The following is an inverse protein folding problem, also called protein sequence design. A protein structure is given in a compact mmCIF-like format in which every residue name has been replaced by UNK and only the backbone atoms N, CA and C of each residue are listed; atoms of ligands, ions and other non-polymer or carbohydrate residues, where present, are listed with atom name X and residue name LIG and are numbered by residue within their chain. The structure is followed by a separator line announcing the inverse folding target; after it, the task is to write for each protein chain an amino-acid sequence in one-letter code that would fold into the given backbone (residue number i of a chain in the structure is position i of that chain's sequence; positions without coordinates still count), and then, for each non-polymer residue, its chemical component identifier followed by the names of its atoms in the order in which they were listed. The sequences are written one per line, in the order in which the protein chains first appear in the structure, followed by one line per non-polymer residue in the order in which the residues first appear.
data_IF_318357406331
#
_entry.id   IF_318357406331
#
_cell.length_a   1.000
_cell.length_b   1.000
_cell.length_c   1.000
_cell.angle_alpha   90.00
_cell.angle_beta   90.00
_cell.angle_gamma   90.00
#
_symmetry.space_group_name_H-M   'P 1'
#
loop_
_entity.id
_entity.type
_entity.pdbx_description
1 polymer ?
#
# COMPACT_ATOMS: atom_id res chain seq x y z
N UNK A 1 5.37 12.78 -13.63
CA UNK A 1 4.70 12.98 -12.21
C UNK A 1 5.36 13.72 -11.19
N UNK A 2 5.33 15.26 -10.76
CA UNK A 2 5.99 15.68 -9.71
C UNK A 2 5.48 15.11 -8.17
N UNK A 3 6.02 14.38 -7.65
CA UNK A 3 5.41 14.29 -5.93
C UNK A 3 6.19 15.35 -5.04
N UNK A 4 5.32 15.28 -4.09
CA UNK A 4 6.11 16.04 -2.92
C UNK A 4 5.90 15.00 -1.50
N UNK A 5 7.11 15.28 -0.82
CA UNK A 5 7.54 14.81 0.43
C UNK A 5 8.07 16.08 1.81
N UNK A 6 7.93 15.18 2.60
CA UNK A 6 8.37 16.01 4.28
C UNK A 6 9.69 16.62 3.43
N UNK A 7 10.72 15.96 3.14
CA UNK A 7 11.98 16.47 2.85
C UNK A 7 12.26 16.92 1.43
N UNK A 8 11.19 17.49 0.56
CA UNK A 8 11.69 17.64 -0.69
C UNK A 8 10.33 17.13 -1.90
N UNK A 9 11.09 17.73 -3.08
CA UNK A 9 9.79 17.19 -4.16
C UNK A 9 11.18 16.06 -5.27
N UNK A 10 10.18 16.10 -6.03
CA UNK A 10 10.78 14.69 -7.13
C UNK A 10 9.92 14.73 -8.01
N UNK A 11 10.83 14.08 -8.98
CA UNK A 11 9.75 13.53 -10.56
C UNK A 11 10.02 11.99 -10.20
N UNK A 12 8.85 11.36 -10.63
CA UNK A 12 8.62 9.77 -10.40
C UNK A 12 7.31 9.53 -12.10
N UNK A 13 7.59 8.60 -12.44
CA UNK A 13 6.73 7.66 -13.41
C UNK A 13 5.68 6.45 -12.49
N UNK A 14 4.86 7.03 -12.34
CA UNK A 14 3.68 5.97 -11.82
C UNK A 14 3.78 4.84 -11.96
N UNK A 15 3.24 3.27 -12.31
CA UNK A 15 2.86 2.52 -12.38
C UNK A 15 1.70 1.71 -11.40
N UNK A 16 0.46 1.51 -11.96
CA UNK A 16 0.03 0.82 -11.36
C UNK A 16 0.08 -0.65 -11.17
N UNK A 17 -0.16 -1.21 -10.11
CA UNK A 17 0.02 -2.89 -9.80
C UNK A 17 -1.67 -3.18 -8.81
N UNK A 18 -1.87 -4.77 -9.36
CA UNK A 18 -2.64 -5.49 -8.71
C UNK A 18 -1.98 -5.70 -7.63
N UNK A 19 -1.82 -5.67 -6.33
CA UNK A 19 -1.41 -6.84 -5.85
C UNK A 19 -2.10 -7.25 -4.59
N UNK A 20 -2.06 -8.84 -5.05
CA UNK A 20 -3.19 -10.08 -4.20
C UNK A 20 -2.29 -10.36 -3.03
N UNK A 21 -3.29 -10.43 -1.60
CA UNK A 21 -2.65 -11.10 -0.67
C UNK A 21 -3.71 -11.64 -0.06
N UNK A 22 -3.40 -12.59 0.43
CA UNK A 22 -4.26 -13.88 1.39
C UNK A 22 -5.89 -13.70 0.82
N UNK A 23 -5.49 -13.67 -0.35
CA UNK A 23 -7.04 -14.01 -1.22
C UNK A 23 -7.56 -12.31 -1.52
N UNK A 24 -6.97 -11.37 -0.81
CA UNK A 24 -7.50 -10.02 -0.74
C UNK A 24 -6.86 -9.63 -2.10
N UNK A 25 -7.68 -8.67 -3.16
CA UNK A 25 -6.95 -8.28 -4.21
C UNK A 25 -7.09 -6.28 -4.34
N UNK A 26 -6.13 -6.10 -4.49
CA UNK A 26 -6.01 -4.72 -4.08
C UNK A 26 -5.13 -4.06 -5.18
N UNK A 27 -5.76 -2.59 -5.82
CA UNK A 27 -5.04 -1.59 -7.04
C UNK A 27 -4.13 -0.78 -6.24
N UNK A 28 -2.81 -0.70 -6.44
CA UNK A 28 -1.91 0.50 -5.84
C UNK A 28 -1.12 0.79 -7.16
N UNK A 29 -0.29 1.83 -6.72
CA UNK A 29 0.62 2.90 -7.64
C UNK A 29 1.90 2.33 -6.95
N UNK A 30 2.77 2.29 -7.69
CA UNK A 30 4.22 2.09 -6.99
C UNK A 30 4.58 3.54 -8.13
N UNK A 31 5.90 4.28 -7.83
CA UNK A 31 6.31 5.45 -8.10
C UNK A 31 7.77 5.31 -7.81
N UNK A 32 8.52 4.92 -9.42
CA UNK A 32 9.77 5.17 -9.80
C UNK A 32 10.47 6.30 -9.56
N UNK A 33 11.15 6.60 -9.06
CA UNK A 33 12.07 8.31 -9.00
C UNK A 33 12.81 8.07 -11.00
N UNK A 34 12.60 9.46 -11.19
CA UNK A 34 13.96 9.61 -12.43
C UNK A 34 14.84 9.87 -12.22
N UNK A 35 15.27 10.10 -10.85
CA UNK A 35 16.94 10.29 -10.64
C UNK A 35 17.33 9.39 -9.65
N UNK A 36 18.75 8.79 -10.48
CA UNK A 36 19.80 8.06 -9.55
C UNK A 36 19.91 8.38 -8.06
N UNK A 37 19.62 9.78 -7.52
CA UNK A 37 19.95 10.01 -6.12
C UNK A 37 19.05 9.23 -5.17
N UNK A 38 18.00 8.29 -5.62
CA UNK A 38 16.94 7.89 -5.01
C UNK A 38 17.35 6.33 -5.29
N UNK A 39 17.92 5.49 -4.08
CA UNK A 39 17.86 4.10 -3.97
C UNK A 39 16.61 3.10 -3.89
N UNK A 40 15.10 3.76 -3.76
CA UNK A 40 14.43 2.90 -3.30
C UNK A 40 13.21 4.03 -4.03
N UNK A 41 12.38 2.97 -4.56
CA UNK A 41 11.10 3.10 -5.42
C UNK A 41 9.90 3.21 -4.20
N UNK A 42 9.23 3.86 -4.54
CA UNK A 42 8.15 4.38 -3.13
C UNK A 42 6.88 3.67 -3.87
N UNK A 43 6.38 2.92 -2.84
CA UNK A 43 5.18 2.71 -3.41
C UNK A 43 4.15 3.63 -2.89
N UNK A 44 3.29 4.06 -3.16
CA UNK A 44 1.99 4.86 -3.05
C UNK A 44 1.71 4.58 -1.23
N UNK A 45 1.30 5.28 -0.59
CA UNK A 45 0.42 5.48 0.70
C UNK A 45 -0.77 4.68 0.45
N UNK A 46 -1.59 4.40 -0.10
CA UNK A 46 -2.45 3.10 -0.55
C UNK A 46 -1.89 1.61 -0.34
N UNK A 47 -1.79 1.10 0.20
CA UNK A 47 -1.44 -0.38 0.28
C UNK A 47 -2.82 -1.16 0.52
N UNK A 48 -2.17 -2.78 1.32
CA UNK A 48 -3.48 -3.45 1.38
C UNK A 48 -3.99 -3.49 2.80
N UNK A 49 -2.89 -3.10 3.42
CA UNK A 49 -3.61 -3.39 5.26
C UNK A 49 -4.46 -2.24 5.70
N UNK A 50 -4.52 -0.91 4.72
CA UNK A 50 -5.68 0.02 5.09
C UNK A 50 -6.91 -0.17 4.95
N UNK A 51 -7.03 -1.71 3.94
CA UNK A 51 -8.28 -2.33 3.48
C UNK A 51 -8.51 -3.25 4.22
N UNK A 52 -8.04 -3.97 5.37
CA UNK A 52 -8.55 -5.15 6.01
C UNK A 52 -8.64 -4.70 7.42
N UNK A 53 -9.27 -5.33 8.09
CA UNK A 53 -9.60 -5.97 9.22
C UNK A 53 -8.76 -7.25 9.70
N UNK A 54 -7.68 -6.77 11.34
CA UNK A 54 -7.19 -7.60 11.66
C UNK A 54 -7.93 -8.30 12.27
N UNK A 55 -8.10 -9.92 12.75
CA UNK A 55 -8.53 -10.55 13.82
C UNK A 55 -7.22 -11.31 14.58
N UNK A 56 -6.84 -11.78 16.04
CA UNK A 56 -6.20 -12.32 16.10
C UNK A 56 -6.52 -13.47 17.23
N UNK A 57 -6.36 -14.70 17.68
CA UNK A 57 -6.69 -15.74 18.73
C UNK A 57 -5.45 -15.88 19.17
N UNK A 58 -5.24 -15.21 19.53
CA UNK A 58 -3.44 -15.39 20.20
C UNK A 58 -3.04 -17.07 20.72
N UNK A 59 -4.64 -17.40 21.80
CA UNK A 59 -4.61 -18.91 22.40
C UNK A 59 -4.32 -20.09 21.34
N UNK A 60 -4.44 -19.95 19.94
CA UNK A 60 -4.45 -20.49 18.80
C UNK A 60 -3.41 -20.53 17.79
N UNK A 61 -2.73 -19.06 18.23
CA UNK A 61 -1.42 -18.94 17.26
C UNK A 61 -2.42 -17.89 15.80
N UNK A 62 -3.68 -17.98 15.41
CA UNK A 62 -4.68 -17.71 14.29
C UNK A 62 -4.44 -15.82 14.11
N UNK A 63 -4.18 -15.76 12.80
CA UNK A 63 -4.21 -14.37 12.57
C UNK A 63 -4.96 -14.92 11.35
N UNK A 64 -6.59 -13.57 11.54
CA UNK A 64 -8.00 -14.20 10.42
C UNK A 64 -7.51 -12.28 9.57
N UNK A 65 -7.44 -12.29 8.76
CA UNK A 65 -7.62 -11.36 7.60
C UNK A 65 -9.07 -11.35 6.94
N UNK A 66 -10.12 -10.21 7.31
CA UNK A 66 -11.49 -9.89 6.23
C UNK A 66 -11.31 -8.01 5.75
N UNK A 67 -11.84 -8.45 4.74
CA UNK A 67 -12.16 -7.02 3.67
C UNK A 67 -12.30 -5.98 4.48
N UNK A 68 -12.21 -4.93 4.63
CA UNK A 68 -12.65 -3.77 5.42
C UNK A 68 -13.86 -3.47 4.60
N UNK A 69 -14.92 -2.81 5.01
CA UNK A 69 -15.88 -1.86 4.86
C UNK A 69 -16.63 -1.02 5.77
N UNK A 70 -16.59 -0.08 5.18
CA UNK A 70 -17.22 1.36 6.32
C UNK A 70 -18.20 1.20 5.97
N UNK A 71 -19.06 0.56 7.10
CA UNK A 71 -20.59 0.92 7.42
C UNK A 71 -21.18 2.40 7.14
N UNK A 72 -22.19 2.48 5.99
CA UNK A 72 -22.79 3.62 5.75
C UNK A 72 -23.91 3.70 7.07
N UNK A 73 -23.84 4.81 7.97
CA UNK A 73 -24.50 5.35 9.01
C UNK A 73 -25.53 6.38 8.16
#
# INVERSE_FOLDING_TARGET
LNLSTATGNFHAFGHELLLSVFGIETVSIAYFAESDYFDRNFLGRIGWLDRVKLGLIDQEGKLFLSKYRKNQV
#
